data_IF_195827848241
#
_entry.id   IF_195827848241
#
_cell.length_a   1.000
_cell.length_b   1.000
_cell.length_c   1.000
_cell.angle_alpha   90.00
_cell.angle_beta   90.00
_cell.angle_gamma   90.00
#
_symmetry.space_group_name_H-M   'P 1'
#
loop_
_entity.id
_entity.type
_entity.pdbx_description
1 polymer ?
#
# COMPACT_ATOMS: atom_id res chain seq x y z
N UNK A 1 41.87 -15.59 37.48
CA UNK A 1 40.70 -14.93 36.96
C UNK A 1 40.54 -14.10 36.75
N UNK A 2 40.77 -13.16 35.53
CA UNK A 2 40.68 -11.50 35.52
C UNK A 2 39.37 -11.46 35.56
N UNK A 3 39.48 -10.69 36.25
CA UNK A 3 38.08 -9.65 36.35
C UNK A 3 37.39 -8.84 34.73
N UNK A 4 37.84 -9.47 33.57
CA UNK A 4 37.17 -8.96 32.47
C UNK A 4 36.01 -9.92 33.35
N UNK A 5 35.03 -9.91 33.78
CA UNK A 5 33.25 -9.41 34.03
C UNK A 5 32.65 -8.53 33.08
N UNK A 6 32.72 -9.20 32.06
CA UNK A 6 30.84 -8.66 31.43
C UNK A 6 30.67 -7.14 31.62
N UNK A 7 31.31 -5.92 31.49
CA UNK A 7 30.45 -5.42 31.27
C UNK A 7 29.55 -5.15 30.06
N UNK A 8 28.17 -4.94 30.62
CA UNK A 8 27.25 -4.89 29.44
C UNK A 8 27.40 -3.99 28.84
N UNK A 9 27.82 -3.74 27.61
CA UNK A 9 27.55 -2.36 26.26
C UNK A 9 26.73 -1.52 26.83
N UNK A 10 26.55 -0.48 26.87
CA UNK A 10 25.66 0.89 27.63
C UNK A 10 24.43 0.75 26.51
N UNK A 11 24.47 0.36 25.29
CA UNK A 11 23.23 0.06 24.93
C UNK A 11 22.60 -0.97 25.19
N UNK A 12 23.05 -2.10 25.65
CA UNK A 12 22.52 -3.41 26.24
C UNK A 12 22.08 -3.13 27.66
N UNK A 13 22.63 -2.36 28.47
CA UNK A 13 22.17 -1.60 29.79
C UNK A 13 21.12 -0.95 29.61
N UNK A 14 20.78 0.13 28.64
CA UNK A 14 19.57 0.47 28.63
C UNK A 14 18.43 -0.10 27.79
N UNK A 15 18.61 -0.41 26.65
CA UNK A 15 17.48 -2.24 26.01
C UNK A 15 16.96 -2.65 27.51
N UNK A 16 17.55 -3.25 28.27
CA UNK A 16 17.42 -4.01 29.38
C UNK A 16 16.63 -3.29 30.57
N UNK A 17 17.27 -2.06 30.54
CA UNK A 17 16.01 -0.89 31.57
C UNK A 17 15.11 -0.85 30.80
N UNK A 18 15.11 -0.54 29.96
CA UNK A 18 13.72 -0.37 28.95
C UNK A 18 12.59 -1.71 29.08
N UNK A 19 12.78 -2.53 29.17
CA UNK A 19 12.28 -4.06 28.73
C UNK A 19 12.03 -4.19 30.07
N UNK A 20 12.51 -3.58 31.18
CA UNK A 20 11.95 -4.02 32.69
C UNK A 20 10.90 -2.33 32.84
N UNK A 21 10.70 -1.26 31.96
CA UNK A 21 9.87 -0.23 32.29
C UNK A 21 11.07 0.59 33.03
N UNK A 22 12.07 0.60 33.19
CA UNK A 22 12.74 1.67 33.65
C UNK A 22 13.54 2.82 32.62
N UNK A 23 12.04 3.29 32.20
CA UNK A 23 12.77 4.13 30.86
C UNK A 23 13.56 5.47 31.25
N UNK A 24 13.13 5.87 32.60
CA UNK A 24 14.34 7.13 33.05
C UNK A 24 15.86 6.44 33.58
N UNK A 25 16.24 5.45 33.65
CA UNK A 25 17.74 4.74 33.79
C UNK A 25 18.02 4.63 32.25
N UNK A 26 17.39 3.95 31.22
CA UNK A 26 17.13 3.83 29.97
C UNK A 26 17.57 5.32 29.35
N UNK A 27 17.12 5.83 29.32
CA UNK A 27 17.06 7.26 28.97
C UNK A 27 18.14 7.97 29.65
N UNK A 28 18.44 8.15 30.95
CA UNK A 28 19.53 8.58 31.44
C UNK A 28 21.20 7.89 30.45
N UNK A 29 20.96 7.14 30.40
CA UNK A 29 22.07 5.75 29.72
C UNK A 29 22.82 6.29 28.04
N UNK A 30 21.21 6.45 27.71
CA UNK A 30 21.22 7.12 25.94
C UNK A 30 21.46 8.31 25.80
N UNK A 31 21.06 9.05 26.63
CA UNK A 31 21.74 10.47 26.71
C UNK A 31 22.81 10.74 27.29
N UNK A 32 23.54 10.08 27.89
CA UNK A 32 25.24 10.14 28.07
C UNK A 32 25.77 9.80 26.79
N UNK A 33 25.44 8.62 26.34
CA UNK A 33 25.99 7.99 24.88
C UNK A 33 25.76 9.24 23.53
N UNK A 34 24.22 9.80 23.36
CA UNK A 34 24.13 10.98 22.25
C UNK A 34 24.94 11.96 22.70
N UNK A 35 25.30 12.40 23.86
CA UNK A 35 26.22 13.67 24.50
C UNK A 35 27.73 13.86 23.80
N UNK A 36 28.17 12.52 23.69
CA UNK A 36 29.60 12.22 23.18
C UNK A 36 29.28 12.36 21.11
N UNK A 37 29.76 13.37 21.00
CA UNK A 37 29.52 13.80 19.78
C UNK A 37 30.31 12.63 18.63
N UNK A 38 31.75 12.15 19.13
CA UNK A 38 32.79 11.18 18.20
C UNK A 38 32.28 9.55 18.69
N UNK A 39 31.22 9.45 19.98
CA UNK A 39 31.22 8.15 20.38
C UNK A 39 30.50 7.35 18.93
N UNK A 40 31.08 5.81 18.88
CA UNK A 40 30.41 5.15 18.06
C UNK A 40 29.15 4.60 17.99
N UNK A 41 28.74 4.96 19.25
CA UNK A 41 27.32 4.31 19.56
C UNK A 41 26.22 5.68 19.15
N UNK A 42 26.76 6.86 18.87
CA UNK A 42 25.69 8.00 18.98
C UNK A 42 24.26 7.53 18.20
N UNK A 43 24.80 7.52 16.85
CA UNK A 43 23.36 7.44 15.87
C UNK A 43 22.29 6.59 16.55
N UNK A 44 22.96 5.14 17.28
CA UNK A 44 22.38 4.33 17.35
C UNK A 44 21.38 4.34 18.75
N UNK A 45 21.93 5.40 19.60
CA UNK A 45 21.42 5.81 20.78
C UNK A 45 20.56 6.54 20.64
N UNK A 46 20.72 7.68 19.62
CA UNK A 46 19.89 8.80 19.49
C UNK A 46 18.51 7.91 19.03
N UNK A 47 18.87 6.93 18.31
CA UNK A 47 17.26 6.20 18.14
C UNK A 47 16.50 5.63 19.00
N UNK A 48 17.31 5.12 19.60
CA UNK A 48 16.96 4.76 21.21
C UNK A 48 16.48 5.52 22.54
N UNK A 49 16.64 6.22 22.52
CA UNK A 49 16.61 7.76 23.14
C UNK A 49 14.83 8.30 22.39
N UNK A 50 15.37 8.46 21.62
CA UNK A 50 13.89 8.81 20.66
C UNK A 50 12.88 8.04 21.05
N UNK A 51 13.03 6.40 20.69
CA UNK A 51 12.07 5.38 21.20
C UNK A 51 11.64 5.52 22.69
N UNK A 52 12.52 5.30 23.63
CA UNK A 52 12.35 5.31 25.13
C UNK A 52 11.59 7.29 25.43
N UNK A 53 11.69 8.24 25.02
CA UNK A 53 11.23 9.28 25.16
C UNK A 53 9.65 9.04 24.77
N UNK A 54 9.66 8.74 23.76
CA UNK A 54 8.23 8.56 22.88
C UNK A 54 7.32 7.51 24.44
N UNK A 55 8.04 6.37 24.82
CA UNK A 55 6.90 5.51 25.88
C UNK A 55 6.91 5.91 26.72
N UNK A 56 7.56 6.84 26.96
CA UNK A 56 7.56 7.44 28.45
C UNK A 56 6.47 9.27 28.32
N UNK A 57 5.70 9.17 26.69
CA UNK A 57 5.19 10.59 26.43
C UNK A 57 5.36 11.78 26.58
N UNK A 58 7.18 11.68 26.45
CA UNK A 58 7.89 12.88 25.85
C UNK A 58 8.00 13.36 24.58
N UNK A 59 7.37 13.49 24.01
CA UNK A 59 6.79 13.40 22.51
C UNK A 59 7.67 14.56 21.81
N UNK A 60 7.98 15.98 22.54
CA UNK A 60 8.97 16.89 21.81
C UNK A 60 10.55 16.44 21.95
N UNK A 61 10.78 15.38 22.67
CA UNK A 61 12.33 15.31 23.79
C UNK A 61 12.75 14.09 22.78
N UNK A 62 11.53 12.84 22.17
CA UNK A 62 11.84 12.22 21.34
C UNK A 62 12.16 12.41 19.81
N UNK A 63 11.14 13.49 19.70
CA UNK A 63 11.55 14.18 18.37
C UNK A 63 13.12 14.83 18.20
N UNK A 64 13.33 15.58 19.45
CA UNK A 64 14.94 16.13 19.38
C UNK A 64 15.91 15.75 19.19
N UNK A 65 16.13 13.65 19.80
CA UNK A 65 16.67 12.94 19.79
C UNK A 65 16.79 12.03 18.60
N UNK A 66 15.32 12.01 18.08
CA UNK A 66 15.12 11.65 16.60
C UNK A 66 16.00 12.01 15.44
N UNK A 67 15.95 13.58 15.54
CA UNK A 67 16.78 15.06 14.75
C UNK A 67 17.88 14.37 15.02
N UNK A 68 18.29 14.71 16.23
CA UNK A 68 19.95 14.14 16.29
C UNK A 68 20.22 12.68 15.55
N UNK A 69 19.56 11.93 15.76
CA UNK A 69 20.00 10.76 14.96
C UNK A 69 19.93 10.73 13.52
N UNK A 70 19.19 11.68 12.75
CA UNK A 70 19.25 12.32 11.32
C UNK A 70 20.56 13.06 11.40
N UNK A 71 20.61 13.73 11.87
CA UNK A 71 22.21 14.60 11.74
C UNK A 71 23.38 14.15 11.53
N UNK A 72 23.75 12.83 12.48
CA UNK A 72 24.34 12.05 12.58
C UNK A 72 25.22 11.67 10.90
N UNK A 73 24.00 11.49 10.31
CA UNK A 73 23.94 11.13 9.07
C UNK A 73 24.30 9.81 8.68
N UNK A 74 24.06 8.46 9.72
CA UNK A 74 24.79 7.12 9.96
C UNK A 74 23.34 6.40 9.18
N UNK A 75 23.45 5.99 7.98
CA UNK A 75 22.76 5.89 6.80
C UNK A 75 21.22 4.94 7.51
N UNK A 76 21.69 3.86 8.55
CA UNK A 76 20.71 3.06 9.39
C UNK A 76 19.69 3.91 9.85
N UNK A 77 20.59 4.48 10.82
CA UNK A 77 19.70 4.83 12.24
C UNK A 77 19.15 6.25 11.68
N UNK A 78 20.05 6.97 10.36
CA UNK A 78 18.92 8.26 9.66
C UNK A 78 18.03 7.86 9.47
N UNK A 79 17.82 6.73 8.85
CA UNK A 79 16.57 5.87 7.89
C UNK A 79 15.33 5.98 8.93
N UNK A 80 16.01 4.96 9.88
CA UNK A 80 15.43 4.78 11.36
C UNK A 80 14.47 5.85 12.10
N UNK A 81 15.12 6.77 12.55
CA UNK A 81 14.92 8.56 12.85
C UNK A 81 13.92 9.01 11.95
N UNK A 82 14.28 8.80 10.76
CA UNK A 82 13.30 9.64 9.64
C UNK A 82 11.53 9.00 10.04
N UNK A 83 11.31 7.80 10.29
CA UNK A 83 10.28 6.56 9.50
C UNK A 83 9.83 7.30 10.99
N UNK A 84 11.04 7.33 12.72
CA UNK A 84 10.09 7.44 13.79
C UNK A 84 8.90 8.61 13.45
N UNK A 85 9.83 9.74 12.88
CA UNK A 85 9.59 10.98 13.31
C UNK A 85 8.07 11.22 12.06
N UNK A 86 8.07 10.42 11.23
CA UNK A 86 7.02 10.19 9.93
C UNK A 86 5.62 9.36 10.72
N UNK A 87 6.21 8.49 11.53
CA UNK A 87 4.91 7.78 11.90
C UNK A 87 4.29 8.61 13.15
N UNK A 88 5.05 9.13 13.66
CA UNK A 88 4.62 10.30 15.30
C UNK A 88 3.98 11.65 14.14
N UNK A 89 4.28 12.16 13.31
CA UNK A 89 3.27 12.79 12.72
C UNK A 89 1.99 12.45 12.42
N UNK A 90 1.80 11.50 11.60
CA UNK A 90 0.74 10.56 11.20
C UNK A 90 -0.05 10.65 12.05
N UNK A 91 0.28 9.57 13.78
CA UNK A 91 -0.41 9.64 14.84
C UNK A 91 -1.24 11.26 14.77
N UNK A 92 -0.53 12.38 15.39
CA UNK A 92 -0.81 13.44 15.16
C UNK A 92 -1.86 13.93 14.45
N UNK A 93 -2.28 13.18 12.81
CA UNK A 93 -2.86 13.62 11.93
C UNK A 93 -2.18 15.33 11.33
N UNK A 94 -0.59 15.10 11.47
CA UNK A 94 0.17 16.21 10.93
C UNK A 94 0.86 15.48 9.49
N UNK A 95 -0.13 15.75 8.67
CA UNK A 95 0.21 14.98 7.17
C UNK A 95 1.10 15.75 6.74
N UNK A 96 1.48 17.09 6.52
CA UNK A 96 2.63 17.57 5.85
C UNK A 96 3.78 17.46 6.30
N UNK A 97 4.13 17.32 7.69
CA UNK A 97 5.32 16.82 8.25
C UNK A 97 5.49 15.26 8.37
N UNK A 98 4.49 14.61 8.35
CA UNK A 98 4.26 13.36 7.97
C UNK A 98 4.88 13.04 6.73
N UNK A 99 4.40 13.34 5.43
CA UNK A 99 4.96 13.47 4.20
C UNK A 99 6.78 13.98 4.25
N UNK A 100 7.39 15.28 4.66
CA UNK A 100 8.64 15.67 4.89
C UNK A 100 9.56 15.03 5.37
N UNK A 101 8.64 14.06 6.49
CA UNK A 101 9.44 13.13 6.97
C UNK A 101 9.86 12.22 6.01
N UNK A 102 8.43 11.73 5.57
CA UNK A 102 9.12 10.25 4.55
C UNK A 102 9.98 10.55 3.20
N UNK A 103 9.65 11.38 3.24
CA UNK A 103 10.61 12.21 2.23
C UNK A 103 12.07 12.27 2.36
N UNK A 104 12.33 12.38 3.62
CA UNK A 104 13.85 12.48 4.30
C UNK A 104 13.93 10.61 4.65
N UNK A 105 13.13 9.70 4.50
CA UNK A 105 13.54 8.09 4.40
C UNK A 105 13.93 7.91 2.99
N UNK A 106 13.60 8.47 2.45
CA UNK A 106 13.83 8.48 0.85
C UNK A 106 15.18 9.03 -0.18
N UNK A 107 15.31 10.26 0.95
CA UNK A 107 16.52 11.09 0.67
C UNK A 107 18.03 10.62 1.51
N UNK A 108 17.64 9.53 2.49
CA UNK A 108 18.57 8.90 2.99
C UNK A 108 18.84 7.38 2.13
N UNK A 109 17.91 6.86 1.55
CA UNK A 109 17.83 5.83 0.18
C UNK A 109 18.31 4.72 0.89
N UNK A 110 18.23 4.21 1.89
CA UNK A 110 18.06 2.66 2.97
C UNK A 110 17.08 1.97 2.48
N UNK A 111 17.66 0.86 1.47
CA UNK A 111 17.18 -0.05 0.48
C UNK A 111 15.62 -0.48 1.34
N UNK A 112 15.84 -1.03 2.78
CA UNK A 112 14.88 -1.68 3.85
C UNK A 112 13.93 -0.37 3.82
N UNK A 113 13.95 0.72 3.51
CA UNK A 113 12.76 1.68 4.35
C UNK A 113 12.15 1.95 2.83
N UNK A 114 12.99 2.35 1.72
CA UNK A 114 12.32 2.86 0.82
C UNK A 114 10.88 2.26 0.08
N UNK A 115 11.15 1.15 -0.04
CA UNK A 115 9.27 0.63 -0.17
C UNK A 115 8.57 1.33 1.28
N UNK A 116 8.81 1.01 1.72
CA UNK A 116 8.01 1.30 3.15
C UNK A 116 7.19 2.91 3.05
N UNK A 117 8.65 4.03 2.45
CA UNK A 117 8.52 5.26 2.57
C UNK A 117 7.49 5.63 1.31
N UNK A 118 8.02 4.88 0.18
CA UNK A 118 6.72 4.82 -1.07
C UNK A 118 5.17 4.88 -0.73
N UNK A 119 4.95 3.63 -0.14
CA UNK A 119 3.38 3.29 0.95
C UNK A 119 2.97 4.11 1.18
N UNK A 120 3.79 4.72 2.14
CA UNK A 120 2.94 5.74 2.86
C UNK A 120 3.19 6.89 2.38
N UNK A 121 3.79 7.61 1.59
CA UNK A 121 3.58 8.54 1.00
C UNK A 121 2.11 8.33 0.13
N UNK A 122 1.81 6.89 -0.58
CA UNK A 122 0.56 6.86 -1.23
C UNK A 122 -0.29 7.02 -0.54
N UNK A 123 -0.25 6.29 0.75
CA UNK A 123 -1.78 6.80 1.71
C UNK A 123 -1.87 8.21 2.45
N UNK A 124 -0.62 8.67 2.16
CA UNK A 124 -1.37 10.24 2.44
C UNK A 124 -1.67 11.25 1.23
N UNK A 125 -1.05 10.78 0.08
CA UNK A 125 -1.63 11.74 -1.11
C UNK A 125 -2.97 11.20 -0.87
N UNK A 126 -3.69 9.81 -1.11
CA UNK A 126 -4.87 9.18 -1.03
C UNK A 126 -5.35 10.11 0.11
N UNK A 127 -5.31 9.97 1.31
CA UNK A 127 -5.86 10.97 1.97
C UNK A 127 -6.35 12.67 2.08
N UNK A 128 -4.95 13.13 0.87
CA UNK A 128 -4.92 14.37 0.39
C UNK A 128 -6.27 14.10 -1.13
N UNK A 129 -6.35 13.29 -1.70
CA UNK A 129 -7.25 13.08 -3.23
C UNK A 129 -6.03 13.95 -3.91
N UNK A 130 -4.96 13.59 -3.77
CA UNK A 130 -3.97 13.56 -5.07
C UNK A 130 -3.78 12.21 -5.63
N UNK A 131 -4.55 11.99 -6.95
CA UNK A 131 -4.56 11.10 -7.69
C UNK A 131 -2.98 10.43 -8.29
N UNK A 132 -2.44 11.60 -8.77
CA UNK A 132 -1.49 11.41 -9.80
C UNK A 132 -0.86 11.16 -8.97
N UNK A 133 -0.25 11.93 -7.52
CA UNK A 133 0.57 11.26 -6.47
C UNK A 133 0.61 9.53 -6.07
N UNK A 134 -0.63 9.32 -5.60
CA UNK A 134 -0.89 8.30 -5.11
C UNK A 134 -0.18 7.01 -6.27
N UNK A 135 -0.48 7.08 -7.73
CA UNK A 135 0.05 6.67 -8.84
C UNK A 135 1.20 6.59 -8.48
N UNK A 136 2.27 7.68 -8.79
CA UNK A 136 3.52 7.64 -9.04
C UNK A 136 4.09 7.24 -7.45
N UNK A 137 3.60 7.02 -6.47
CA UNK A 137 4.69 6.39 -5.12
C UNK A 137 4.49 5.15 -5.24
N UNK A 138 2.70 4.58 -5.47
CA UNK A 138 2.83 3.08 -5.44
C UNK A 138 3.47 2.23 -6.76
N UNK A 139 3.84 2.83 -8.20
CA UNK A 139 4.71 2.60 -9.53
C UNK A 139 6.12 2.38 -8.34
N UNK A 140 6.90 3.54 -7.64
CA UNK A 140 8.24 3.58 -6.95
C UNK A 140 8.20 2.95 -6.33
N UNK A 141 7.02 2.12 -5.45
CA UNK A 141 7.18 1.19 -4.37
C UNK A 141 7.32 -0.57 -5.31
N UNK A 142 6.97 -0.78 -6.08
CA UNK A 142 6.71 -1.95 -6.94
C UNK A 142 8.15 -1.65 -7.81
N UNK A 143 8.84 -0.42 -8.17
CA UNK A 143 10.15 -0.77 -8.73
C UNK A 143 11.32 -0.70 -7.64
N UNK A 144 10.98 -0.97 -5.98
CA UNK A 144 11.95 -0.48 -5.20
C UNK A 144 12.82 -1.47 -4.21
N UNK A 145 12.24 -2.61 -5.13
CA UNK A 145 13.03 -4.15 -4.87
C UNK A 145 12.51 -4.70 -4.24
N UNK A 146 11.83 -4.78 -3.07
CA UNK A 146 10.56 -5.71 -2.00
C UNK A 146 9.98 -6.01 -2.66
N UNK A 147 9.54 -7.32 -2.65
CA UNK A 147 8.50 -8.06 -3.81
C UNK A 147 7.49 -8.53 -2.77
N UNK A 148 7.65 -8.01 -1.56
CA UNK A 148 5.94 -8.38 -0.58
C UNK A 148 5.27 -6.67 -0.49
N UNK A 149 6.31 -6.09 -0.42
CA UNK A 149 5.58 -4.59 -1.01
C UNK A 149 5.11 -4.07 -2.23
N UNK A 150 6.00 -4.38 -3.38
CA UNK A 150 5.86 -4.52 -5.25
C UNK A 150 4.31 -5.38 -4.87
N UNK A 151 4.38 -6.04 -4.75
CA UNK A 151 2.73 -6.72 -4.64
C UNK A 151 1.41 -5.92 -3.59
N UNK A 152 1.85 -6.03 -2.25
CA UNK A 152 1.15 -4.62 -1.80
C UNK A 152 0.54 -3.53 -2.64
N UNK A 153 1.70 -3.58 -3.22
CA UNK A 153 1.53 -1.65 -3.94
C UNK A 153 1.28 -1.89 -5.29
N UNK A 154 0.99 -3.06 -6.10
CA UNK A 154 0.55 -3.37 -7.22
C UNK A 154 -1.28 -3.90 -6.85
N UNK A 155 -1.28 -4.10 -5.82
CA UNK A 155 -2.96 -4.16 -5.65
C UNK A 155 -3.67 -3.13 -4.83
N UNK A 156 -2.96 -2.00 -4.76
CA UNK A 156 -3.27 -1.11 -4.46
C UNK A 156 -3.49 0.08 -5.73
N UNK A 157 -2.58 -0.01 -5.98
CA UNK A 157 -2.92 0.76 -7.52
C UNK A 157 -3.58 -0.21 -8.31
N UNK A 158 -3.95 -1.45 -8.70
CA UNK A 158 -4.89 -2.31 -9.25
C UNK A 158 -6.44 -1.59 -9.08
N UNK A 159 -6.43 -1.19 -7.56
CA UNK A 159 -7.69 -1.00 -6.48
C UNK A 159 -8.32 0.24 -7.61
N UNK A 160 -7.25 1.63 -7.35
CA UNK A 160 -7.52 2.72 -7.46
C UNK A 160 -7.67 2.76 -9.63
N UNK A 161 -6.89 1.89 -9.88
CA UNK A 161 -7.39 2.10 -11.83
C UNK A 161 -8.80 1.06 -11.85
N UNK A 162 -9.22 0.14 -11.42
CA UNK A 162 -10.36 -0.23 -11.45
C UNK A 162 -11.70 1.00 -11.34
N UNK A 163 -11.54 1.38 -9.78
CA UNK A 163 -12.50 2.33 -9.61
C UNK A 163 -12.45 3.88 -10.93
N UNK A 164 -11.47 3.90 -11.43
CA UNK A 164 -11.10 5.08 -12.52
C UNK A 164 -12.29 3.96 -14.03
N UNK A 165 -11.94 2.99 -13.81
CA UNK A 165 -13.02 2.27 -15.05
C UNK A 165 -11.41 1.56 -16.22
N UNK A 166 -10.25 1.51 -15.75
CA UNK A 166 -8.98 0.88 -16.20
C UNK A 166 -8.98 -0.39 -16.10
N UNK A 167 -9.51 -1.02 -16.11
CA UNK A 167 -9.21 -2.61 -15.88
C UNK A 167 -8.38 -3.27 -16.86
N UNK A 168 -8.01 -2.73 -17.85
CA UNK A 168 -7.05 -3.09 -18.60
C UNK A 168 -5.62 -3.11 -17.96
N UNK A 169 -5.16 -1.48 -17.52
CA UNK A 169 -4.50 -0.90 -16.84
C UNK A 169 -3.81 -2.00 -15.88
N UNK A 170 -5.25 -1.90 -14.95
CA UNK A 170 -5.31 -2.77 -13.48
C UNK A 170 -4.75 -4.20 -13.99
N UNK A 171 -5.00 -4.94 -15.16
CA UNK A 171 -4.98 -6.05 -15.30
C UNK A 171 -2.98 -6.59 -15.61
N UNK A 172 -2.59 -5.73 -16.51
CA UNK A 172 -1.58 -5.44 -16.65
C UNK A 172 -0.83 -5.35 -15.50
N UNK A 173 -0.84 -4.20 -14.28
CA UNK A 173 -0.41 -3.86 -13.24
C UNK A 173 0.07 -5.28 -12.11
N UNK A 174 -1.34 -5.91 -12.12
CA UNK A 174 -1.32 -7.34 -11.69
C UNK A 174 -0.43 -8.73 -12.01
N UNK A 175 -0.27 -8.52 -13.46
CA UNK A 175 0.44 -9.86 -14.33
C UNK A 175 1.80 -9.24 -13.99
N UNK A 176 2.30 -7.83 -14.22
CA UNK A 176 3.72 -7.58 -14.01
C UNK A 176 3.82 -8.38 -12.44
N UNK A 177 3.19 -7.80 -11.80
CA UNK A 177 3.47 -8.23 -10.30
C UNK A 177 4.06 -9.74 -10.02
N UNK A 178 2.63 -10.19 -10.76
CA UNK A 178 2.79 -12.01 -10.11
C UNK A 178 4.29 -12.80 -10.89
N UNK A 179 5.06 -11.97 -11.53
CA UNK A 179 5.96 -12.82 -11.92
C UNK A 179 7.51 -12.40 -10.50
N UNK A 180 6.99 -11.70 -9.65
CA UNK A 180 8.26 -11.52 -8.55
C UNK A 180 7.46 -11.68 -7.33
N UNK A 181 5.87 -11.72 -7.62
CA UNK A 181 5.12 -12.29 -5.89
C UNK A 181 6.08 -13.05 -5.12
N UNK A 182 6.03 -13.06 -3.76
CA UNK A 182 6.17 -14.08 -2.82
C UNK A 182 4.84 -14.98 -2.77
N UNK A 183 5.02 -16.31 -2.51
CA UNK A 183 3.68 -17.38 -3.08
C UNK A 183 2.69 -16.88 -2.16
N UNK A 184 2.95 -16.40 -0.73
CA UNK A 184 1.68 -15.80 -0.33
C UNK A 184 1.18 -14.78 -0.15
N UNK A 185 1.60 -14.00 -1.55
CA UNK A 185 1.27 -12.67 -2.05
C UNK A 185 0.34 -13.14 -3.58
N UNK A 186 0.22 -14.32 -4.24
CA UNK A 186 0.01 -14.95 -5.48
C UNK A 186 -1.66 -14.59 -5.13
N UNK A 187 -2.11 -15.29 -4.25
CA UNK A 187 -3.48 -15.61 -3.92
C UNK A 187 -4.58 -14.32 -4.16
N UNK A 188 -3.97 -13.14 -3.39
CA UNK A 188 -4.50 -11.83 -3.91
C UNK A 188 -4.60 -11.45 -4.73
N UNK A 189 -3.33 -11.36 -5.61
CA UNK A 189 -3.02 -10.87 -6.88
C UNK A 189 -3.86 -11.65 -8.31
N UNK A 190 -4.07 -12.95 -7.89
CA UNK A 190 -4.83 -14.00 -8.55
C UNK A 190 -6.23 -13.22 -8.76
N UNK A 191 -6.96 -12.96 -7.74
CA UNK A 191 -8.07 -12.76 -7.44
C UNK A 191 -8.64 -11.47 -7.77
N UNK A 192 -7.49 -10.30 -7.28
CA UNK A 192 -8.09 -9.14 -8.59
C UNK A 192 -7.48 -9.12 -9.57
N UNK A 193 -6.85 -10.10 -10.49
CA UNK A 193 -6.45 -9.83 -11.68
C UNK A 193 -7.60 -10.93 -12.34
N UNK A 194 -8.08 -11.52 -11.52
CA UNK A 194 -9.74 -11.84 -11.97
C UNK A 194 -11.03 -11.24 -12.20
N UNK A 195 -11.01 -10.17 -11.03
CA UNK A 195 -11.99 -9.17 -10.93
C UNK A 195 -11.90 -7.96 -12.22
N UNK A 196 -10.10 -7.71 -12.62
CA UNK A 196 -10.05 -6.88 -13.45
C UNK A 196 -10.78 -7.53 -15.45
N UNK A 197 -10.39 -8.49 -15.12
CA UNK A 197 -10.83 -9.72 -16.26
C UNK A 197 -12.23 -9.50 -16.84
N UNK A 198 -13.19 -9.73 -15.37
CA UNK A 198 -14.38 -9.70 -15.17
C UNK A 198 -14.99 -8.20 -15.74
N UNK A 199 -14.36 -6.73 -15.45
CA UNK A 199 -14.79 -5.62 -15.69
C UNK A 199 -14.29 -5.56 -17.61
N UNK A 200 -13.46 -5.92 -18.01
CA UNK A 200 -12.52 -6.23 -19.18
C UNK A 200 -14.06 -7.03 -19.87
N UNK A 201 -14.26 -7.99 -19.65
CA UNK A 201 -15.25 -8.72 -20.27
C UNK A 201 -16.38 -8.18 -20.31
N UNK A 202 -17.14 -7.33 -19.14
CA UNK A 202 -18.22 -6.93 -18.71
C UNK A 202 -18.31 -5.54 -20.07
N UNK A 203 -16.78 -4.58 -19.94
CA UNK A 203 -16.39 -3.78 -21.45
C UNK A 203 -16.50 -4.25 -22.91
N UNK A 204 -16.06 -5.18 -23.01
CA UNK A 204 -16.13 -5.54 -24.50
C UNK A 204 -17.74 -6.56 -24.87
N UNK A 205 -18.65 -6.88 -23.99
CA UNK A 205 -19.77 -7.31 -24.38
C UNK A 205 -20.82 -6.15 -24.50
N UNK A 206 -20.50 -4.89 -23.71
CA UNK A 206 -21.25 -3.56 -23.50
C UNK A 206 -20.78 -3.34 -25.10
N UNK A 207 -19.82 -3.19 -25.72
CA UNK A 207 -19.38 -2.40 -26.93
C UNK A 207 -20.36 -3.38 -28.26
N UNK A 208 -19.91 -4.79 -27.71
CA UNK A 208 -20.78 -5.81 -28.72
C UNK A 208 -22.42 -5.61 -28.79
N UNK A 209 -22.77 -4.80 -27.58
CA UNK A 209 -24.04 -5.19 -27.72
C UNK A 209 -24.51 -3.44 -28.13
N UNK A 210 -23.53 -2.49 -27.95
CA UNK A 210 -23.74 -0.83 -28.59
C UNK A 210 -23.87 -0.71 -30.17
N UNK A 211 -22.66 -1.42 -30.66
CA UNK A 211 -22.72 -1.19 -32.13
C UNK A 211 -23.43 -2.37 -32.78
N UNK A 212 -23.85 -3.27 -32.09
CA UNK A 212 -24.98 -4.10 -32.55
C UNK A 212 -24.08 -5.44 -33.38
N UNK A 213 -24.58 -6.69 -33.83
CA UNK A 213 -24.33 -7.45 -34.66
C UNK A 213 -25.44 -8.61 -35.04
N UNK A 214 -25.27 -9.73 -35.77
CA UNK A 214 -26.53 -10.35 -36.06
C UNK A 214 -26.86 -10.85 -34.68
N UNK A 215 -28.71 -11.24 -34.78
CA UNK A 215 -29.35 -11.38 -33.99
C UNK A 215 -28.63 -12.62 -32.24
N UNK A 216 -27.90 -13.71 -33.15
CA UNK A 216 -27.22 -14.56 -32.27
C UNK A 216 -26.16 -14.28 -31.45
N UNK A 217 -25.48 -13.44 -32.39
CA UNK A 217 -24.43 -12.96 -31.62
C UNK A 217 -24.38 -11.50 -30.24
N UNK A 218 -25.66 -10.85 -30.75
CA UNK A 218 -26.01 -9.73 -30.15
C UNK A 218 -26.74 -10.56 -29.02
N UNK A 219 -27.62 -11.19 -29.42
CA UNK A 219 -28.34 -11.84 -28.36
C UNK A 219 -27.48 -12.49 -26.63
N UNK A 220 -26.15 -13.10 -27.20
CA UNK A 220 -25.21 -13.60 -26.53
C UNK A 220 -24.49 -12.85 -25.82
N UNK A 221 -24.11 -11.43 -26.24
CA UNK A 221 -23.33 -10.56 -25.92
C UNK A 221 -24.37 -10.40 -24.69
N UNK A 222 -25.70 -9.53 -24.84
CA UNK A 222 -26.71 -9.56 -23.67
C UNK A 222 -26.60 -10.05 -22.50
N UNK A 223 -26.77 -11.80 -23.43
CA UNK A 223 -26.55 -12.58 -22.19
C UNK A 223 -25.42 -12.44 -20.95
N UNK A 224 -23.97 -12.64 -21.70
CA UNK A 224 -23.02 -12.55 -20.96
C UNK A 224 -22.63 -11.62 -20.25
N UNK A 225 -22.83 -10.12 -20.73
CA UNK A 225 -22.91 -9.07 -19.74
C UNK A 225 -23.80 -8.91 -19.07
N UNK A 226 -25.36 -9.29 -18.90
CA UNK A 226 -26.35 -9.41 -18.22
C UNK A 226 -25.75 -10.37 -16.44
N UNK A 227 -25.81 -11.18 -17.16
CA UNK A 227 -24.69 -12.46 -16.29
C UNK A 227 -23.47 -12.20 -15.43
N UNK A 228 -22.65 -11.09 -16.20
CA UNK A 228 -21.17 -10.96 -15.35
C UNK A 228 -21.45 -9.61 -14.54
N UNK A 229 -22.44 -8.90 -14.77
CA UNK A 229 -22.40 -7.57 -14.33
C UNK A 229 -23.10 -7.85 -12.21
N UNK A 230 -23.76 -8.94 -12.37
CA UNK A 230 -24.33 -9.16 -10.73
C UNK A 230 -23.11 -9.37 -10.18
N UNK A 231 -21.90 -10.24 -10.44
CA UNK A 231 -20.64 -10.87 -10.02
C UNK A 231 -19.48 -9.70 -9.56
N UNK A 232 -20.47 -8.24 -10.35
CA UNK A 232 -19.96 -6.76 -9.72
C UNK A 232 -20.90 -5.71 -9.09
N UNK A 233 -21.25 -6.67 -8.37
CA UNK A 233 -22.51 -5.79 -7.60
C UNK A 233 -23.39 -5.11 -8.37
N UNK A 234 -23.70 -4.50 -9.87
CA UNK A 234 -23.96 -4.13 -10.63
C UNK A 234 -25.65 -5.02 -11.11
N UNK A 235 -26.39 -5.46 -10.03
CA UNK A 235 -27.36 -6.26 -10.62
C UNK A 235 -28.61 -5.41 -11.27
N UNK A 236 -28.77 -4.14 -11.06
CA UNK A 236 -29.60 -3.13 -11.48
C UNK A 236 -29.28 -3.08 -13.00
N UNK A 237 -27.96 -2.75 -13.18
CA UNK A 237 -27.82 -2.59 -14.43
C UNK A 237 -28.13 -4.06 -15.38
N UNK A 238 -27.88 -5.05 -14.47
CA UNK A 238 -28.14 -6.08 -15.49
C UNK A 238 -29.28 -6.40 -16.20
N UNK A 239 -30.29 -6.26 -15.15
CA UNK A 239 -31.90 -5.81 -15.31
C UNK A 239 -31.87 -5.02 -16.42
N UNK A 240 -31.84 -3.75 -16.37
CA UNK A 240 -31.70 -2.98 -17.90
C UNK A 240 -30.94 -3.61 -18.79
N UNK A 241 -29.79 -4.13 -18.91
CA UNK A 241 -29.22 -4.88 -20.12
C UNK A 241 -30.16 -6.10 -20.99
N UNK A 242 -30.61 -6.92 -19.50
CA UNK A 242 -32.12 -7.94 -19.87
C UNK A 242 -33.11 -7.35 -20.33
N UNK A 243 -33.78 -5.98 -19.99
CA UNK A 243 -34.72 -5.46 -20.42
C UNK A 243 -34.70 -4.90 -22.03
N UNK A 244 -33.40 -4.53 -22.36
CA UNK A 244 -32.77 -3.73 -23.23
C UNK A 244 -33.15 -5.04 -24.58
N UNK A 245 -32.71 -6.14 -24.59
CA UNK A 245 -32.97 -7.35 -25.08
C UNK A 245 -34.52 -7.85 -25.11
N UNK A 246 -34.98 -8.17 -24.36
CA UNK A 246 -36.44 -8.49 -24.25
C UNK A 246 -37.24 -7.86 -24.90
N UNK A 247 -37.21 -6.19 -24.83
CA UNK A 247 -37.94 -5.21 -25.65
C UNK A 247 -37.36 -4.66 -27.01
N UNK A 248 -36.15 -5.70 -27.38
CA UNK A 248 -35.41 -4.74 -28.80
C UNK A 248 -36.51 -4.67 -29.92
N UNK A 249 -36.41 -3.32 -30.66
CA UNK A 249 -37.04 -3.69 -32.03
C UNK A 249 -37.17 -4.35 -33.20
N UNK A 250 -36.04 -5.15 -33.17
CA UNK A 250 -35.59 -6.78 -33.71
C UNK A 250 -36.59 -7.98 -33.03
N UNK A 251 -37.71 -8.15 -33.78
CA UNK A 251 -37.92 -9.21 -33.46
C UNK A 251 -37.13 -10.76 -33.20
N UNK A 252 -36.59 -10.76 -34.14
CA UNK A 252 -35.58 -12.21 -34.11
C UNK A 252 -34.46 -11.74 -32.81
N UNK A 253 -34.12 -10.80 -32.57
CA UNK A 253 -32.99 -10.69 -31.31
C UNK A 253 -34.02 -10.93 -30.24
N UNK A 254 -35.02 -10.39 -30.05
CA UNK A 254 -36.00 -10.40 -29.02
C UNK A 254 -36.23 -12.06 -28.69
N UNK A 255 -36.50 -12.86 -29.46
CA UNK A 255 -36.77 -13.91 -29.61
C UNK A 255 -35.50 -14.69 -29.07
N UNK A 256 -34.58 -14.45 -29.24
CA UNK A 256 -33.14 -15.35 -29.15
C UNK A 256 -32.73 -14.89 -27.84
N UNK A 257 -32.88 -13.31 -27.25
CA UNK A 257 -33.14 -12.93 -25.85
C UNK A 257 -34.09 -14.08 -25.12
N UNK A 258 -35.11 -13.94 -25.25
CA UNK A 258 -36.36 -14.61 -24.51
C UNK A 258 -35.78 -16.18 -24.17
N UNK A 259 -35.38 -16.88 -24.90
CA UNK A 259 -34.74 -18.39 -25.08
C UNK A 259 -33.63 -18.28 -24.19
N UNK A 260 -33.27 -17.16 -24.17
CA UNK A 260 -31.57 -17.44 -23.24
C UNK A 260 -32.01 -17.10 -21.69
N UNK A 261 -32.99 -15.99 -21.43
CA UNK A 261 -33.31 -15.34 -20.42
C UNK A 261 -33.71 -17.00 -19.35
N UNK A 262 -34.62 -17.90 -20.26
CA UNK A 262 -35.22 -18.55 -19.54
C UNK A 262 -34.80 -19.76 -19.40
N UNK A 263 -32.85 -19.48 -19.57
CA UNK A 263 -32.05 -20.99 -19.61
C UNK A 263 -31.66 -21.33 -18.39
N UNK A 264 -31.89 -20.65 -17.01
CA UNK A 264 -31.34 -20.55 -15.78
C UNK A 264 -32.66 -19.81 -14.70
N UNK A 265 -33.80 -19.90 -15.08
CA UNK A 265 -34.90 -19.38 -14.39
C UNK A 265 -35.88 -20.76 -14.14
#
# INVERSE_FOLDING_TARGET
MTSSELETPPLDAARRLAERGDLDGAAAILAELVADPHGPDRAQAAVGLAVVLEERGDVEAARAAARTALATGHPEYAAQAACHLAQGFEREGRAEQARAAWQAVLGVGTAAYVPLAHLALARLATAAGNLDEVEQELRAAMESGDPGVGARAAQELADLLLEHGEPGAAADVLLDALEEAPAEEVPGLRVQLGIAHLELACAEFAESVEYGADPQTSALAIELLARTLPLRGRADDAGRVWSYGLEHEDQTLAAEVRLRYHRDA
#
